data_IF_547121918210
#
_entry.id   IF_547121918210
#
_cell.length_a   1.000
_cell.length_b   1.000
_cell.length_c   1.000
_cell.angle_alpha   90.00
_cell.angle_beta   90.00
_cell.angle_gamma   90.00
#
_symmetry.space_group_name_H-M   'P 1'
#
loop_
_entity.id
_entity.type
_entity.pdbx_description
1 polymer ?
#
# COMPACT_ATOMS: atom_id res chain seq x y z
N UNK A 1 10.74 -8.26 -15.12
CA UNK A 1 10.78 -7.25 -13.64
C UNK A 1 12.20 -7.29 -12.72
N UNK A 2 11.98 -5.76 -12.92
CA UNK A 2 13.66 -5.85 -11.45
C UNK A 2 13.17 -6.47 -9.98
N UNK A 3 13.94 -7.17 -10.05
CA UNK A 3 14.21 -7.87 -8.52
C UNK A 3 15.13 -6.73 -7.96
N UNK A 4 14.33 -6.11 -6.96
CA UNK A 4 15.08 -5.07 -5.92
C UNK A 4 16.09 -6.00 -5.14
N UNK A 5 16.87 -5.65 -4.35
CA UNK A 5 17.93 -6.93 -3.61
C UNK A 5 17.29 -7.61 -2.44
N UNK A 6 17.59 -8.59 -2.20
CA UNK A 6 16.87 -9.70 -1.42
C UNK A 6 15.33 -9.96 -1.97
N UNK A 7 15.41 -10.40 -3.46
CA UNK A 7 14.32 -11.17 -3.84
C UNK A 7 13.10 -10.72 -4.37
N UNK A 8 13.07 -9.00 -3.99
CA UNK A 8 11.51 -8.72 -4.14
C UNK A 8 11.49 -8.18 -5.58
N UNK A 9 9.87 -8.58 -5.99
CA UNK A 9 9.49 -7.71 -7.45
C UNK A 9 8.81 -6.44 -6.93
N UNK A 10 8.89 -5.63 -8.17
CA UNK A 10 8.42 -4.25 -7.79
C UNK A 10 6.74 -4.25 -8.83
N UNK A 11 5.73 -4.39 -8.32
CA UNK A 11 4.35 -4.72 -9.11
C UNK A 11 3.84 -3.09 -9.18
N UNK A 12 3.88 -1.99 -8.48
CA UNK A 12 3.49 -0.79 -8.69
C UNK A 12 4.37 0.30 -8.27
N UNK A 13 4.72 1.27 -9.00
CA UNK A 13 5.12 2.76 -8.24
C UNK A 13 4.49 3.30 -9.00
N UNK A 14 4.41 5.08 -7.45
CA UNK A 14 4.51 6.02 -7.60
C UNK A 14 5.35 7.04 -7.66
N UNK A 15 5.33 7.97 -8.34
CA UNK A 15 6.51 8.95 -8.15
C UNK A 15 6.41 10.14 -8.51
N UNK A 16 5.94 11.40 -7.75
CA UNK A 16 5.93 12.88 -8.20
C UNK A 16 7.12 13.51 -8.81
N UNK A 17 6.87 13.01 -9.69
CA UNK A 17 8.07 14.00 -10.79
C UNK A 17 7.95 15.44 -11.14
N UNK A 18 6.39 15.30 -11.12
CA UNK A 18 5.93 16.83 -12.13
C UNK A 18 5.21 17.41 -11.25
N UNK A 19 4.18 19.10 -11.10
CA UNK A 19 3.14 19.12 -10.89
C UNK A 19 1.70 18.75 -12.08
N UNK A 20 1.62 18.09 -12.98
CA UNK A 20 1.17 18.19 -14.10
C UNK A 20 -0.35 17.10 -13.69
N UNK A 21 -1.69 17.57 -13.28
CA UNK A 21 -2.84 16.72 -13.13
C UNK A 21 -3.48 15.81 -13.41
N UNK A 22 -2.25 15.47 -14.72
CA UNK A 22 -2.73 13.97 -15.10
C UNK A 22 -1.61 13.18 -14.88
N UNK A 23 -0.64 13.28 -14.25
CA UNK A 23 0.19 12.16 -13.67
C UNK A 23 -0.75 11.65 -12.22
N UNK A 24 -2.02 11.95 -11.52
CA UNK A 24 -2.70 11.12 -10.54
C UNK A 24 -2.87 9.90 -11.23
N UNK A 25 -3.03 8.99 -9.82
CA UNK A 25 -3.54 7.57 -10.48
C UNK A 25 -5.31 7.66 -11.10
N UNK A 26 -5.35 7.31 -12.20
CA UNK A 26 -6.38 7.18 -12.89
C UNK A 26 -7.03 5.80 -13.52
N UNK A 27 -5.80 5.00 -13.82
CA UNK A 27 -6.16 3.94 -15.07
C UNK A 27 -5.94 2.40 -13.51
N UNK A 28 -7.10 1.72 -13.33
CA UNK A 28 -7.41 0.71 -12.74
C UNK A 28 -7.59 -0.68 -13.73
N UNK A 29 -6.93 -1.40 -13.79
CA UNK A 29 -7.46 -2.78 -14.30
C UNK A 29 -7.02 -4.13 -13.26
N UNK A 30 -8.22 -4.66 -13.71
CA UNK A 30 -8.24 -6.17 -13.10
C UNK A 30 -7.03 -7.42 -14.00
N UNK A 31 -6.66 -7.14 -15.19
CA UNK A 31 -5.41 -7.83 -15.67
C UNK A 31 -3.70 -7.64 -14.96
N UNK A 32 -3.41 -8.20 -14.25
CA UNK A 32 -2.09 -8.25 -14.33
C UNK A 32 -1.04 -7.61 -15.31
N UNK A 33 -1.24 -8.57 -15.98
CA UNK A 33 -0.54 -9.24 -17.43
C UNK A 33 -0.32 -7.45 -17.94
N UNK A 34 -1.97 -6.80 -17.88
CA UNK A 34 -1.34 -5.43 -18.48
C UNK A 34 -0.89 -4.23 -17.71
N UNK A 35 -1.37 -4.82 -16.48
CA UNK A 35 -0.70 -3.56 -15.34
C UNK A 35 1.12 -3.49 -15.34
N UNK A 36 1.60 -4.98 -15.01
CA UNK A 36 2.90 -5.09 -14.50
C UNK A 36 4.03 -4.51 -15.48
N UNK A 37 3.39 -4.80 -16.98
CA UNK A 37 4.62 -4.04 -18.04
C UNK A 37 4.96 -2.43 -17.78
N UNK A 38 3.79 -1.53 -17.35
CA UNK A 38 3.56 -0.21 -16.36
C UNK A 38 3.67 -0.52 -15.46
N UNK A 39 4.45 -0.95 -14.61
CA UNK A 39 4.24 -0.66 -13.15
C UNK A 39 5.25 0.52 -12.97
N UNK A 40 5.78 1.14 -13.09
CA UNK A 40 6.73 2.65 -13.59
C UNK A 40 5.96 3.33 -13.60
N UNK A 41 4.43 3.41 -14.41
CA UNK A 41 3.60 4.48 -14.37
C UNK A 41 3.10 5.17 -13.40
N UNK A 42 2.88 6.19 -13.28
CA UNK A 42 1.78 6.58 -11.89
C UNK A 42 0.34 6.23 -12.07
N UNK A 43 -0.02 6.20 -13.50
CA UNK A 43 -1.32 6.40 -13.56
C UNK A 43 -1.79 4.54 -13.71
N UNK A 44 -1.00 4.04 -13.44
CA UNK A 44 -1.47 1.90 -13.84
C UNK A 44 -1.60 1.89 -12.29
N UNK A 45 -2.88 0.82 -11.96
CA UNK A 45 -2.70 0.11 -10.97
C UNK A 45 -3.67 -1.04 -10.86
N UNK A 46 -3.35 -1.88 -10.19
CA UNK A 46 -3.64 -3.15 -9.99
C UNK A 46 -4.98 -3.24 -8.85
N UNK A 47 -5.90 -4.27 -9.69
CA UNK A 47 -7.18 -4.35 -8.89
C UNK A 47 -7.38 -5.43 -7.80
N UNK A 48 -7.83 -5.75 -7.28
CA UNK A 48 -8.13 -6.96 -6.60
C UNK A 48 -8.18 -8.10 -6.66
N UNK A 49 -8.72 -8.60 -8.52
CA UNK A 49 -9.26 -9.53 -8.62
C UNK A 49 -7.81 -9.77 -9.07
N UNK A 50 -6.78 -9.08 -10.32
CA UNK A 50 -6.22 -9.20 -10.65
C UNK A 50 -4.24 -9.50 -10.05
N UNK A 51 -4.47 -9.03 -8.81
CA UNK A 51 -3.69 -9.02 -7.70
C UNK A 51 -3.92 -10.27 -6.99
N UNK A 52 -4.98 -10.89 -6.82
CA UNK A 52 -5.48 -12.24 -7.23
C UNK A 52 -5.05 -13.14 -7.95
N UNK A 53 -4.89 -12.91 -9.27
CA UNK A 53 -4.51 -13.91 -10.11
C UNK A 53 -3.10 -14.07 -10.24
N UNK A 54 -1.94 -12.43 -10.35
CA UNK A 54 -1.00 -12.41 -9.64
C UNK A 54 -0.49 -13.36 -8.74
N UNK A 55 -1.08 -13.76 -7.59
CA UNK A 55 -0.67 -14.21 -6.50
C UNK A 55 -0.37 -15.39 -6.89
N UNK A 56 -1.89 -16.02 -7.20
CA UNK A 56 -1.68 -17.49 -7.62
C UNK A 56 -0.39 -17.60 -8.65
N UNK A 57 -0.45 -17.25 -9.70
CA UNK A 57 0.23 -17.57 -11.02
C UNK A 57 2.15 -17.25 -10.95
N UNK A 58 2.08 -16.22 -9.42
CA UNK A 58 3.40 -16.14 -9.26
C UNK A 58 4.15 -16.49 -7.70
N UNK A 59 2.96 -17.35 -7.03
CA UNK A 59 3.19 -17.73 -5.54
C UNK A 59 3.53 -17.35 -4.44
N UNK A 60 3.40 -15.86 -4.72
CA UNK A 60 4.27 -15.03 -3.81
C UNK A 60 3.82 -15.22 -1.94
N UNK A 61 4.00 -14.91 -1.20
CA UNK A 61 3.66 -15.18 -0.03
C UNK A 61 3.61 -13.91 1.12
N UNK A 62 4.45 -13.07 0.41
CA UNK A 62 4.93 -12.05 1.11
C UNK A 62 4.53 -10.66 0.36
N UNK A 63 4.09 -9.50 1.40
CA UNK A 63 4.04 -7.96 0.31
C UNK A 63 4.75 -7.25 1.80
N UNK A 64 5.27 -5.97 0.57
CA UNK A 64 6.44 -5.08 1.36
C UNK A 64 5.40 -3.71 0.90
N UNK A 65 5.17 -2.95 1.65
CA UNK A 65 4.93 -1.19 1.09
C UNK A 65 5.96 -0.33 1.54
N UNK A 66 6.38 0.61 0.41
CA UNK A 66 6.97 1.69 0.73
C UNK A 66 6.44 2.77 0.61
N UNK A 67 6.48 3.70 1.15
CA UNK A 67 6.66 5.44 1.02
C UNK A 67 7.26 6.19 1.41
N UNK A 68 7.50 7.04 1.22
CA UNK A 68 8.00 8.79 1.38
C UNK A 68 7.46 9.64 0.65
N UNK A 69 7.21 10.67 1.64
CA UNK A 69 6.54 11.65 1.63
C UNK A 69 7.28 12.93 2.37
N UNK A 70 8.51 13.99 1.52
CA UNK A 70 9.25 14.40 1.29
C UNK A 70 8.67 15.83 2.39
N UNK A 71 7.63 16.76 2.46
CA UNK A 71 7.71 17.52 2.56
C UNK A 71 7.75 17.05 4.61
N UNK A 72 7.52 16.16 5.42
CA UNK A 72 7.33 15.72 6.32
C UNK A 72 8.71 14.58 6.88
N UNK A 73 9.35 14.69 5.73
CA UNK A 73 10.77 13.55 5.91
C UNK A 73 9.94 12.30 6.64
N UNK A 74 9.52 11.82 6.07
CA UNK A 74 8.53 10.58 6.18
C UNK A 74 8.97 9.46 5.74
N UNK A 75 9.40 7.99 6.33
CA UNK A 75 9.07 6.94 5.27
C UNK A 75 8.36 5.59 5.95
N UNK A 76 6.98 5.42 5.51
CA UNK A 76 6.66 3.67 5.90
C UNK A 76 7.16 2.43 4.96
N UNK A 77 7.57 1.84 5.59
CA UNK A 77 8.44 0.95 5.29
C UNK A 77 8.17 -0.62 6.05
N UNK A 78 7.38 -1.05 5.41
CA UNK A 78 6.97 -2.62 6.21
C UNK A 78 7.24 -3.60 5.04
N UNK A 79 6.96 -5.28 5.72
CA UNK A 79 6.80 -6.01 4.82
C UNK A 79 5.73 -7.29 6.06
N UNK A 80 4.88 -7.73 5.46
CA UNK A 80 4.00 -8.89 5.89
C UNK A 80 5.19 -9.91 6.71
N UNK A 81 4.65 -10.67 7.87
CA UNK A 81 5.46 -11.74 8.25
C UNK A 81 5.37 -13.34 7.36
N UNK A 82 6.00 -13.95 7.61
CA UNK A 82 6.24 -15.33 6.86
C UNK A 82 5.47 -16.68 7.99
N UNK A 83 4.70 -15.78 8.06
CA UNK A 83 3.28 -16.97 9.30
C UNK A 83 2.16 -16.19 8.86
N UNK A 84 0.89 -17.30 9.42
CA UNK A 84 -0.34 -17.43 8.99
C UNK A 84 -0.73 -16.11 9.33
N UNK A 85 -0.18 -14.99 9.76
CA UNK A 85 -0.64 -13.88 10.28
C UNK A 85 -0.49 -13.24 9.02
N UNK A 86 0.59 -13.03 8.38
CA UNK A 86 1.11 -12.58 6.88
C UNK A 86 0.33 -12.98 5.80
N UNK A 87 -0.12 -14.57 5.97
CA UNK A 87 -1.11 -14.85 4.56
C UNK A 87 -1.99 -14.55 4.76
N UNK A 88 -2.86 -14.04 6.32
CA UNK A 88 -4.03 -13.48 6.38
C UNK A 88 -4.12 -12.19 5.64
N UNK A 89 -3.15 -10.97 5.67
CA UNK A 89 -2.88 -9.63 5.27
C UNK A 89 -3.05 -10.34 3.46
N UNK A 90 -2.57 -11.05 2.89
CA UNK A 90 -2.72 -11.48 1.85
C UNK A 90 -3.66 -11.77 1.25
N UNK A 91 -4.11 -12.78 2.10
CA UNK A 91 -6.08 -13.14 1.40
C UNK A 91 -6.83 -11.92 1.81
N UNK A 92 -7.21 -11.06 2.80
CA UNK A 92 -7.28 -9.65 3.08
C UNK A 92 -7.53 -8.54 1.38
N UNK A 93 -5.76 -8.54 0.72
CA UNK A 93 -5.84 -7.74 -0.07
C UNK A 93 -5.94 -8.61 -1.99
N UNK A 94 -6.33 -9.62 -1.77
CA UNK A 94 -6.67 -10.52 -2.73
C UNK A 94 -8.43 -11.12 -3.01
N UNK A 95 -8.78 -12.23 -1.94
CA UNK A 95 -9.91 -12.99 -2.21
C UNK A 95 -10.50 -13.10 -0.77
N UNK A 96 -10.04 -12.30 0.01
CA UNK A 96 -10.80 -11.91 1.68
C UNK A 96 -11.39 -11.33 1.77
N UNK A 97 -12.44 -11.04 2.07
CA UNK A 97 -13.12 -9.42 3.10
C UNK A 97 -12.88 -9.03 4.81
N UNK A 98 -12.56 -10.65 5.20
CA UNK A 98 -12.38 -10.34 6.59
C UNK A 98 -10.88 -9.46 6.76
N UNK A 99 -11.01 -8.63 7.88
CA UNK A 99 -9.80 -7.92 8.57
C UNK A 99 -9.19 -8.48 9.46
N UNK A 100 -7.87 -8.76 8.95
CA UNK A 100 -6.85 -9.69 9.52
C UNK A 100 -6.06 -8.26 10.52
N UNK A 101 -5.55 -9.51 11.77
CA UNK A 101 -4.88 -8.12 12.53
C UNK A 101 -4.20 -7.85 12.03
N UNK A 102 -4.02 -6.27 12.89
CA UNK A 102 -2.81 -5.68 12.18
C UNK A 102 -1.16 -6.10 12.92
N UNK A 103 -1.03 -5.63 14.53
CA UNK A 103 -0.06 -5.77 14.91
C UNK A 103 0.63 -7.54 15.11
N UNK A 104 1.96 -7.42 14.78
CA UNK A 104 2.44 -8.72 14.59
C UNK A 104 2.39 -9.64 13.33
N UNK A 105 1.70 -9.05 12.18
CA UNK A 105 0.95 -9.48 10.72
C UNK A 105 2.26 -8.90 10.17
N UNK A 106 3.20 -8.14 10.35
CA UNK A 106 3.94 -7.19 9.45
C UNK A 106 5.35 -6.86 10.31
N UNK A 107 6.76 -6.69 10.00
CA UNK A 107 7.80 -6.43 10.00
C UNK A 107 8.21 -4.73 9.77
N UNK A 108 8.41 -3.94 10.62
CA UNK A 108 9.43 -2.18 10.11
C UNK A 108 10.47 -3.08 9.36
N UNK A 109 10.65 -2.50 8.75
CA UNK A 109 12.15 -2.11 7.81
C UNK A 109 13.15 -1.04 8.47
N UNK A 110 14.26 -1.19 8.20
CA UNK A 110 15.35 -0.12 9.17
C UNK A 110 15.33 1.36 9.01
N UNK A 111 14.54 1.64 7.56
CA UNK A 111 14.40 2.89 7.55
C UNK A 111 13.46 3.48 7.93
N UNK A 112 12.44 2.35 8.20
CA UNK A 112 10.93 2.83 8.82
C UNK A 112 11.29 3.75 10.01
N UNK A 113 10.30 4.77 9.76
CA UNK A 113 10.54 6.01 10.95
C UNK A 113 8.66 6.15 11.45
N UNK A 114 8.04 5.05 10.54
CA UNK A 114 6.39 5.95 10.66
C UNK A 114 5.68 5.43 11.85
N UNK A 115 4.99 6.40 12.29
CA UNK A 115 3.92 6.34 12.99
C UNK A 115 3.01 5.48 13.37
N UNK A 116 2.66 5.42 11.86
CA UNK A 116 1.27 4.37 11.50
C UNK A 116 1.87 2.83 12.06
N UNK A 117 3.30 2.34 11.72
CA UNK A 117 3.82 1.14 11.65
C UNK A 117 4.14 1.05 12.86
N UNK A 118 4.51 2.15 13.81
CA UNK A 118 4.68 2.09 15.51
C UNK A 118 3.07 1.72 16.26
N UNK A 119 2.02 2.32 15.39
CA UNK A 119 0.59 1.69 16.22
C UNK A 119 -0.39 0.92 15.97
N UNK A 120 0.36 0.27 15.21
CA UNK A 120 -0.81 -1.16 14.42
C UNK A 120 -1.29 -1.53 15.59
N UNK A 121 -1.68 -0.88 17.09
CA UNK A 121 -3.02 -1.51 17.90
C UNK A 121 -4.20 -0.48 17.79
N UNK A 122 -4.10 1.28 16.56
CA UNK A 122 -4.99 1.92 16.48
C UNK A 122 -5.28 1.51 14.87
N UNK A 123 -4.46 0.17 14.20
CA UNK A 123 -5.29 0.10 12.87
C UNK A 123 -6.43 -0.16 12.69
N UNK A 124 -7.20 0.55 11.87
CA UNK A 124 -8.76 -0.07 11.18
C UNK A 124 -9.61 0.44 11.90
N UNK A 125 -11.37 0.12 11.20
CA UNK A 125 -12.16 0.84 11.75
C UNK A 125 -13.32 -0.29 10.92
N UNK A 126 -14.36 -0.47 12.20
CA UNK A 126 -14.98 -0.12 12.86
C UNK A 126 -13.90 -0.67 14.42
N UNK A 127 -13.01 -1.79 13.92
CA UNK A 127 -12.29 -2.74 15.32
C UNK A 127 -11.11 -2.10 14.92
N UNK A 128 -10.26 -1.92 16.23
CA UNK A 128 -9.00 -1.65 15.93
C UNK A 128 -8.07 -2.57 15.71
N UNK A 129 -6.77 -2.52 15.99
CA UNK A 129 -5.71 -3.56 15.38
C UNK A 129 -5.72 -4.57 14.14
N UNK A 130 -6.91 -3.88 12.96
CA UNK A 130 -7.15 -4.01 12.28
C UNK A 130 -6.30 -4.00 10.97
N UNK A 131 -6.34 -4.25 9.89
CA UNK A 131 -6.06 -3.73 8.53
C UNK A 131 -7.52 -3.49 8.13
N UNK A 132 -6.92 -2.51 7.19
CA UNK A 132 -8.18 -1.75 6.69
C UNK A 132 -9.70 -0.71 7.21
N UNK A 133 -10.61 -0.35 6.60
CA UNK A 133 -11.48 0.02 7.18
C UNK A 133 -13.02 -0.50 5.95
N UNK A 134 -13.90 -0.24 7.16
CA UNK A 134 -15.48 -1.57 6.38
C UNK A 134 -15.40 -0.40 5.34
N UNK A 135 -15.94 0.95 5.97
CA UNK A 135 -16.12 2.04 4.51
C UNK A 135 -15.32 2.02 3.48
N UNK A 136 -14.08 1.81 3.60
CA UNK A 136 -13.28 1.72 2.47
C UNK A 136 -12.84 0.10 1.68
N UNK A 137 -13.57 -1.06 1.95
CA UNK A 137 -13.39 -2.27 1.24
C UNK A 137 -13.99 -2.28 0.12
N UNK A 138 -13.44 -1.95 -0.81
CA UNK A 138 -13.06 -1.78 -2.02
C UNK A 138 -11.73 -2.24 -2.78
N UNK A 139 -11.78 -2.39 -4.18
CA UNK A 139 -11.22 -3.26 -4.78
C UNK A 139 -9.88 -3.09 -4.93
N UNK A 140 -9.65 -1.95 -5.31
CA UNK A 140 -8.42 -0.93 -4.89
C UNK A 140 -7.83 -0.79 -3.35
N UNK A 141 -8.38 -1.07 -2.47
CA UNK A 141 -7.94 -1.43 -1.41
C UNK A 141 -5.98 -1.93 -0.73
N UNK A 142 -5.58 -2.33 -1.98
CA UNK A 142 -4.05 -2.51 -2.25
C UNK A 142 -3.24 -0.83 -1.96
N UNK A 143 -3.78 0.18 -2.83
CA UNK A 143 -3.34 1.44 -2.51
C UNK A 143 -4.42 2.30 -1.82
N UNK A 144 -5.56 2.45 -1.47
CA UNK A 144 -6.35 2.89 -0.65
C UNK A 144 -6.90 2.40 0.82
N UNK A 145 -5.58 3.04 1.79
CA UNK A 145 -6.65 3.00 3.20
C UNK A 145 -6.20 0.92 3.86
N UNK A 146 -5.56 0.73 3.05
CA UNK A 146 -5.36 -0.84 3.72
C UNK A 146 -4.41 -0.82 5.08
N UNK A 147 -3.39 0.27 5.65
CA UNK A 147 -3.19 0.74 6.31
C UNK A 147 -3.33 2.00 7.06
N UNK A 148 -4.19 2.25 8.13
CA UNK A 148 -5.22 3.40 8.50
C UNK A 148 -4.59 3.90 9.91
N UNK A 149 -4.59 5.08 10.50
CA UNK A 149 -5.25 5.04 11.79
C UNK A 149 -6.49 6.32 11.77
N UNK A 150 -8.00 5.76 12.01
CA UNK A 150 -8.73 6.29 11.20
C UNK A 150 -8.67 8.12 11.73
N UNK A 151 -9.12 8.94 10.65
CA UNK A 151 -9.08 10.05 11.13
C UNK A 151 -7.55 10.89 11.06
N UNK A 152 -6.73 10.24 11.51
CA UNK A 152 -5.15 10.60 11.86
C UNK A 152 -4.29 10.21 10.61
N UNK A 153 -3.83 9.13 9.94
CA UNK A 153 -2.54 9.30 8.95
C UNK A 153 -3.14 7.49 8.39
N UNK A 154 -2.87 7.48 6.83
CA UNK A 154 -3.50 6.48 6.20
C UNK A 154 -1.92 6.25 5.30
N UNK A 155 -2.23 4.91 4.40
CA UNK A 155 -1.31 4.80 3.54
C UNK A 155 -2.35 4.91 2.51
N UNK A 156 -2.17 5.95 1.82
CA UNK A 156 -3.06 5.85 0.26
C UNK A 156 -2.83 6.89 -0.43
N UNK A 157 -3.31 6.21 -2.07
CA UNK A 157 -2.03 6.38 -3.17
C UNK A 157 -3.45 6.96 -4.16
N UNK A 158 -4.49 6.08 -4.21
CA UNK A 158 -6.00 6.03 -5.16
C UNK A 158 -7.26 6.20 -4.15
N UNK A 159 -8.02 6.92 -4.84
CA UNK A 159 -8.78 7.50 -3.96
C UNK A 159 -9.43 9.18 -3.85
N UNK A 160 -10.28 9.36 -3.12
CA UNK A 160 -10.13 10.85 -2.37
C UNK A 160 -9.26 11.07 -1.71
N UNK A 161 -8.64 12.83 -1.84
CA UNK A 161 -8.05 13.43 -1.24
C UNK A 161 -7.78 12.88 0.44
N UNK A 162 -6.66 13.17 1.09
CA UNK A 162 -5.60 13.31 0.72
C UNK A 162 -5.08 11.87 0.32
N UNK A 163 -3.80 12.05 -0.41
CA UNK A 163 -2.66 11.00 -1.07
C UNK A 163 -2.07 11.46 0.35
N UNK A 164 -1.80 9.99 1.19
CA UNK A 164 -1.24 9.90 1.90
C UNK A 164 -0.17 9.33 2.75
N UNK A 165 0.91 9.08 3.35
CA UNK A 165 2.39 8.15 3.86
C UNK A 165 2.72 8.84 4.72
N UNK A 166 1.76 8.26 5.72
CA UNK A 166 1.84 8.41 7.05
C UNK A 166 1.82 9.75 7.72
N UNK A 167 1.24 10.47 6.96
CA UNK A 167 1.22 11.83 7.29
C UNK A 167 0.14 11.88 8.15
N UNK A 168 -0.02 13.77 8.71
CA UNK A 168 -1.51 13.99 9.40
C UNK A 168 -2.29 14.65 8.25
N UNK A 169 -3.65 13.85 8.35
CA UNK A 169 -4.32 13.80 7.52
C UNK A 169 -5.44 15.36 7.33
N UNK A 170 -5.43 15.63 8.88
CA UNK A 170 -6.21 17.16 9.35
C UNK A 170 -5.23 18.09 8.90
N UNK A 171 -4.15 18.01 8.18
CA UNK A 171 -3.31 19.03 7.76
C UNK A 171 -3.29 19.06 6.25
N UNK A 172 -4.06 17.95 5.64
CA UNK A 172 -3.84 18.14 4.42
C UNK A 172 -2.48 18.45 3.18
N UNK A 173 -1.82 17.46 3.93
CA UNK A 173 -0.51 17.62 3.49
C UNK A 173 -0.10 17.21 1.77
N UNK A 174 -0.20 18.56 1.11
CA UNK A 174 -0.21 18.04 -0.16
C UNK A 174 1.11 17.89 -0.80
N UNK A 175 0.84 16.73 -1.39
CA UNK A 175 2.03 16.05 -2.24
C UNK A 175 3.41 17.14 -2.80
N UNK A 176 4.15 16.22 -3.19
CA UNK A 176 5.98 17.15 -3.36
C UNK A 176 6.32 16.31 -4.18
N UNK A 177 7.51 17.66 -5.27
CA UNK A 177 8.57 16.58 -5.91
C UNK A 177 9.33 15.74 -5.36
N UNK A 178 9.33 13.94 -5.56
CA UNK A 178 10.66 13.15 -4.98
C UNK A 178 9.34 12.59 -4.37
N UNK A 179 8.21 12.86 -3.78
CA UNK A 179 7.09 11.69 -3.06
C UNK A 179 7.03 10.38 -3.88
N UNK A 180 7.26 9.31 -3.62
CA UNK A 180 7.08 8.16 -3.97
C UNK A 180 6.51 6.96 -3.30
N UNK A 181 5.88 6.23 -3.82
CA UNK A 181 4.92 4.82 -3.59
C UNK A 181 5.23 3.73 -3.96
N UNK A 182 5.76 2.42 -3.35
CA UNK A 182 5.98 1.35 -3.98
C UNK A 182 5.36 0.51 -3.16
N UNK A 183 4.74 -0.80 -3.89
CA UNK A 183 4.26 -2.07 -4.02
C UNK A 183 5.54 -3.30 -4.27
N UNK A 184 5.87 -4.20 -3.35
CA UNK A 184 6.65 -4.99 -3.87
C UNK A 184 5.96 -6.70 -3.01
N UNK A 185 6.39 -7.42 -3.91
CA UNK A 185 5.92 -8.92 -3.68
C UNK A 185 7.05 -9.81 -3.32
N UNK A 186 6.82 -11.16 -2.68
CA UNK A 186 7.76 -12.17 -2.69
C UNK A 186 7.58 -13.48 -2.51
#
# INVERSE_FOLDING_TARGET
>A
MTTAQGGWTLIGRFLMKDNNPNNLPSVTSNSYREILPKYKSNNYYLLRKGFNQLKNDMGFTQIRFYCFKKKVGRVLHIMTTKDSKGANVLAYLTDSNSFPRACGSFTRLGDDHSILAKNCEKWGHPTKNRWGHSGYLKDNRLFSRALLIPWARYYSLIGALPHACDDDVAKDIAMSLGDLWQIFVR
#
